data_IF_381083894618
#
_entry.id   IF_381083894618
#
_cell.length_a   1.000
_cell.length_b   1.000
_cell.length_c   1.000
_cell.angle_alpha   90.00
_cell.angle_beta   90.00
_cell.angle_gamma   90.00
#
_symmetry.space_group_name_H-M   'P 1'
#
loop_
_entity.id
_entity.type
_entity.pdbx_description
1 polymer ?
#
# COMPACT_ATOMS: atom_id res chain seq x y z
N UNK A 1 17.80 1.37 -29.22
CA UNK A 1 17.91 1.74 -27.56
C UNK A 1 16.13 2.91 -27.48
N UNK A 2 15.68 1.66 -26.54
CA UNK A 2 14.20 2.81 -26.33
C UNK A 2 13.85 2.63 -25.38
N UNK A 3 13.56 4.29 -24.68
CA UNK A 3 13.74 4.70 -23.35
C UNK A 3 12.32 4.88 -23.09
N UNK A 4 10.86 4.47 -22.25
CA UNK A 4 10.40 5.08 -21.68
C UNK A 4 10.05 5.87 -20.61
N UNK A 5 9.66 7.15 -20.62
CA UNK A 5 9.80 8.07 -19.77
C UNK A 5 7.98 8.12 -19.01
N UNK A 6 7.95 8.09 -18.13
CA UNK A 6 6.94 8.14 -17.67
C UNK A 6 6.63 9.44 -15.96
N UNK A 7 5.90 10.08 -16.23
CA UNK A 7 6.06 11.10 -15.06
C UNK A 7 4.57 10.86 -14.95
N UNK A 8 4.37 11.46 -13.11
CA UNK A 8 3.16 11.41 -12.71
C UNK A 8 2.98 12.55 -11.97
N UNK A 9 2.37 13.47 -11.11
CA UNK A 9 1.55 13.80 -10.48
C UNK A 9 0.39 13.37 -10.08
N UNK A 10 0.14 13.59 -8.90
CA UNK A 10 -1.43 13.03 -8.05
C UNK A 10 -1.35 14.19 -7.47
N UNK A 11 -2.76 14.32 -7.03
CA UNK A 11 -3.59 15.07 -6.09
C UNK A 11 -4.56 14.56 -6.06
N UNK A 12 -5.09 14.19 -4.16
CA UNK A 12 -6.08 13.64 -4.45
C UNK A 12 -6.25 14.63 -2.56
N UNK A 13 -7.72 15.45 -2.82
CA UNK A 13 -8.20 16.13 -1.94
C UNK A 13 -9.56 15.41 -1.49
N UNK A 14 -9.46 14.80 -0.04
CA UNK A 14 -11.01 14.14 0.69
C UNK A 14 -10.78 14.86 1.48
N UNK A 15 -12.54 14.43 2.33
CA UNK A 15 -12.47 14.77 3.91
C UNK A 15 -11.96 14.23 4.73
N UNK A 16 -11.29 13.03 4.64
CA UNK A 16 -10.34 12.03 5.62
C UNK A 16 -9.38 11.78 5.24
N UNK A 17 -8.62 12.03 3.91
CA UNK A 17 -6.79 12.38 3.74
C UNK A 17 -6.86 13.14 2.43
N UNK A 18 -5.80 13.97 2.48
CA UNK A 18 -5.29 14.86 1.22
C UNK A 18 -4.05 14.09 0.93
N UNK A 19 -3.84 13.70 -0.35
CA UNK A 19 -2.20 13.49 -1.08
C UNK A 19 -1.51 14.53 -2.32
N UNK A 20 -0.78 14.46 -1.99
CA UNK A 20 0.52 15.18 -3.12
C UNK A 20 1.29 14.04 -3.32
N UNK A 21 1.40 13.56 -4.64
CA UNK A 21 2.61 12.86 -5.26
C UNK A 21 3.20 12.84 -6.46
N UNK A 22 4.29 13.05 -6.13
CA UNK A 22 5.02 13.15 -7.36
C UNK A 22 6.24 12.38 -7.85
N UNK A 23 6.58 12.25 -9.04
CA UNK A 23 7.13 10.57 -9.25
C UNK A 23 7.15 10.72 -10.79
N UNK A 24 8.78 10.13 -11.31
CA UNK A 24 9.54 9.90 -12.56
C UNK A 24 9.70 8.44 -12.66
N UNK A 25 9.67 7.92 -13.53
CA UNK A 25 9.77 6.17 -13.62
C UNK A 25 10.39 6.47 -15.49
N UNK A 26 11.79 6.25 -15.47
CA UNK A 26 12.39 5.68 -16.94
C UNK A 26 12.77 4.35 -16.87
N UNK A 27 12.27 3.74 -17.67
CA UNK A 27 12.66 2.13 -18.61
C UNK A 27 13.48 2.31 -19.93
N UNK A 28 15.01 2.00 -19.79
CA UNK A 28 15.60 2.02 -20.46
C UNK A 28 15.72 0.13 -20.74
N UNK A 29 15.64 0.05 -22.09
CA UNK A 29 15.50 -1.48 -22.82
C UNK A 29 17.22 -1.40 -23.39
N UNK A 30 18.15 -1.72 -22.58
CA UNK A 30 19.63 -1.45 -23.29
C UNK A 30 19.71 -2.64 -23.87
N UNK A 31 19.59 -4.05 -24.13
CA UNK A 31 19.79 -4.55 -25.38
C UNK A 31 19.50 -6.49 -24.53
N UNK A 32 18.96 -7.24 -25.44
CA UNK A 32 18.06 -8.63 -25.19
C UNK A 32 17.69 -8.89 -23.78
N UNK A 33 16.72 -9.32 -23.50
CA UNK A 33 15.57 -9.10 -22.48
C UNK A 33 15.58 -8.34 -21.23
N UNK A 34 16.75 -7.28 -21.11
CA UNK A 34 17.42 -6.62 -20.08
C UNK A 34 16.77 -5.07 -20.08
N UNK A 35 15.91 -4.77 -18.76
CA UNK A 35 15.64 -3.21 -18.67
C UNK A 35 16.41 -3.21 -17.40
N UNK A 36 16.40 -1.55 -17.50
CA UNK A 36 16.57 -1.05 -16.36
C UNK A 36 15.50 0.27 -15.83
N UNK A 37 15.17 -0.27 -14.89
CA UNK A 37 14.44 0.89 -14.29
C UNK A 37 14.70 1.89 -13.57
N UNK A 38 14.62 2.99 -13.35
CA UNK A 38 14.86 4.28 -12.11
C UNK A 38 13.21 4.97 -11.85
N UNK A 39 12.80 5.13 -10.62
CA UNK A 39 11.97 5.59 -9.96
C UNK A 39 12.57 7.13 -8.68
N UNK A 40 11.80 7.89 -8.58
CA UNK A 40 11.94 8.88 -7.75
C UNK A 40 10.75 9.16 -7.39
N UNK A 41 10.21 9.10 -6.03
CA UNK A 41 8.60 9.31 -5.54
C UNK A 41 9.01 10.46 -4.59
N UNK A 42 8.28 11.00 -4.76
CA UNK A 42 8.26 12.20 -3.55
C UNK A 42 6.62 12.02 -2.89
N UNK A 43 6.23 11.67 -2.16
CA UNK A 43 5.25 11.67 -1.42
C UNK A 43 4.17 12.38 0.11
N UNK A 44 3.83 13.36 0.31
CA UNK A 44 3.07 13.91 1.42
C UNK A 44 1.56 13.44 1.34
N UNK A 45 1.24 13.01 2.56
CA UNK A 45 0.07 12.82 2.89
C UNK A 45 -0.61 13.13 3.86
N UNK A 46 -1.96 13.28 4.70
CA UNK A 46 -2.35 13.83 5.55
C UNK A 46 -3.43 13.26 5.75
N UNK A 47 -3.58 12.06 6.98
CA UNK A 47 -4.31 11.22 7.38
C UNK A 47 -4.95 12.18 8.54
N UNK A 48 -6.40 11.95 8.39
CA UNK A 48 -7.32 12.01 9.46
C UNK A 48 -8.27 11.11 10.28
N UNK A 49 -7.85 10.11 11.15
CA UNK A 49 -8.22 9.21 11.89
C UNK A 49 -9.61 9.35 12.06
N UNK A 50 -10.45 9.10 11.00
CA UNK A 50 -11.88 8.97 10.88
C UNK A 50 -12.50 7.68 10.60
N UNK A 51 -12.76 7.02 12.03
CA UNK A 51 -13.80 6.23 11.75
C UNK A 51 -15.11 6.67 10.69
N UNK A 52 -15.46 5.87 9.44
CA UNK A 52 -16.55 6.07 8.56
C UNK A 52 -17.99 6.70 9.18
N UNK A 53 -17.98 5.89 10.96
CA UNK A 53 -18.83 6.25 11.92
C UNK A 53 -18.76 7.58 12.12
N UNK A 54 -18.11 8.09 12.49
CA UNK A 54 -17.23 9.69 12.70
C UNK A 54 -16.96 11.01 12.28
N UNK A 55 -17.55 10.56 11.30
CA UNK A 55 -18.39 11.95 10.37
C UNK A 55 -18.86 13.40 10.87
N UNK A 56 -19.35 12.59 11.58
CA UNK A 56 -20.36 13.54 12.83
C UNK A 56 -20.19 13.94 13.99
N UNK A 57 -18.97 13.25 14.70
CA UNK A 57 -18.13 14.11 16.20
C UNK A 57 -16.76 14.29 15.67
N UNK A 58 -17.19 15.68 15.83
CA UNK A 58 -15.52 16.39 16.17
C UNK A 58 -14.62 16.38 16.94
N UNK A 59 -14.90 15.79 17.95
CA UNK A 59 -14.05 15.48 19.21
C UNK A 59 -13.35 14.28 18.75
N UNK A 60 -11.44 14.90 18.87
CA UNK A 60 -10.67 13.75 19.06
C UNK A 60 -10.46 13.37 17.79
N UNK A 61 -9.85 14.03 16.85
CA UNK A 61 -9.48 13.51 15.25
C UNK A 61 -7.75 13.29 15.73
N UNK A 62 -7.39 12.25 15.67
CA UNK A 62 -5.98 11.96 15.71
C UNK A 62 -5.21 12.56 14.09
N UNK A 63 -4.52 12.89 13.90
CA UNK A 63 -3.89 13.45 12.77
C UNK A 63 -2.71 12.87 12.47
N UNK A 64 -2.51 12.40 11.31
CA UNK A 64 -1.06 11.60 11.17
C UNK A 64 -0.60 12.00 9.68
N UNK A 65 0.53 13.06 9.66
CA UNK A 65 1.02 13.29 8.19
C UNK A 65 1.98 12.71 7.86
N UNK A 66 2.66 12.10 6.69
CA UNK A 66 3.23 11.22 6.07
C UNK A 66 4.38 12.05 4.97
N UNK A 67 5.25 12.24 4.94
CA UNK A 67 6.21 12.17 4.01
C UNK A 67 7.31 11.51 3.62
N UNK A 68 6.90 11.12 2.16
CA UNK A 68 8.01 10.02 1.91
C UNK A 68 8.37 10.18 0.91
N UNK A 69 10.44 10.60 0.51
CA UNK A 69 10.81 10.58 -0.26
C UNK A 69 11.73 9.13 -0.44
N UNK A 70 11.69 8.26 -1.79
CA UNK A 70 12.44 7.21 -1.82
C UNK A 70 12.81 7.24 -3.50
N UNK A 71 14.09 6.47 -3.82
CA UNK A 71 14.76 6.42 -5.23
C UNK A 71 14.41 5.04 -5.14
N UNK A 72 13.73 4.40 -6.27
CA UNK A 72 14.22 3.03 -6.71
C UNK A 72 15.15 3.19 -7.92
N UNK A 73 15.82 1.61 -8.28
CA UNK A 73 16.73 1.27 -9.28
C UNK A 73 16.34 -0.24 -9.37
N UNK A 74 15.85 -0.64 -10.51
CA UNK A 74 15.24 -1.71 -10.75
C UNK A 74 16.23 -2.74 -12.32
N UNK A 75 16.69 -3.67 -11.98
CA UNK A 75 17.14 -4.40 -13.35
C UNK A 75 15.98 -5.22 -13.07
N UNK A 76 15.44 -5.57 -14.46
CA UNK A 76 14.51 -6.39 -15.06
C UNK A 76 14.94 -7.31 -16.24
N UNK A 77 14.86 -8.78 -15.85
CA UNK A 77 14.85 -9.80 -16.61
C UNK A 77 13.15 -10.43 -17.32
N UNK A 78 12.94 -10.60 -18.12
CA UNK A 78 11.96 -10.99 -19.31
C UNK A 78 12.23 -12.80 -19.16
N UNK A 79 11.45 -13.47 -18.57
CA UNK A 79 11.68 -14.89 -18.31
C UNK A 79 10.76 -15.60 -19.35
N UNK A 80 9.68 -15.01 -19.82
CA UNK A 80 8.76 -15.18 -21.01
C UNK A 80 8.20 -13.81 -21.57
N UNK A 81 7.10 -14.16 -22.44
CA UNK A 81 6.66 -13.13 -22.98
C UNK A 81 5.66 -12.33 -22.20
N UNK A 82 5.07 -13.57 -21.14
CA UNK A 82 4.37 -13.07 -19.60
C UNK A 82 4.82 -13.26 -18.30
N UNK A 83 5.88 -13.24 -18.68
CA UNK A 83 6.66 -13.24 -17.10
C UNK A 83 8.20 -12.45 -16.79
N UNK A 84 8.15 -11.98 -16.02
CA UNK A 84 9.46 -11.25 -15.49
C UNK A 84 9.56 -11.07 -14.23
N UNK A 85 11.50 -11.53 -13.78
CA UNK A 85 12.23 -11.53 -13.03
C UNK A 85 12.83 -10.14 -12.41
N UNK A 86 12.71 -9.35 -11.75
CA UNK A 86 13.06 -8.13 -11.41
C UNK A 86 14.06 -8.41 -9.95
N UNK A 87 14.88 -7.19 -10.11
CA UNK A 87 15.53 -6.94 -8.63
C UNK A 87 15.79 -5.41 -8.54
N UNK A 88 14.85 -5.19 -7.52
CA UNK A 88 15.20 -3.43 -7.28
C UNK A 88 16.19 -3.04 -5.72
N UNK A 89 16.76 -2.20 -5.46
CA UNK A 89 16.99 -1.69 -4.69
C UNK A 89 16.38 -0.37 -4.69
N UNK A 90 15.95 0.07 -3.21
CA UNK A 90 15.44 0.89 -3.12
C UNK A 90 15.98 1.96 -1.50
N UNK A 91 16.02 2.88 -2.10
CA UNK A 91 16.79 3.89 -0.75
C UNK A 91 15.66 4.97 -0.62
N UNK A 92 15.30 5.50 1.28
CA UNK A 92 14.67 6.68 1.44
C UNK A 92 14.79 7.03 2.51
N UNK A 93 13.53 7.75 3.08
CA UNK A 93 13.29 8.28 3.92
C UNK A 93 12.17 8.45 4.32
N UNK A 94 11.24 8.19 4.96
CA UNK A 94 9.96 8.41 5.76
C UNK A 94 9.85 8.88 7.11
N UNK A 95 9.17 10.56 6.41
CA UNK A 95 8.66 11.19 8.01
C UNK A 95 7.02 11.04 8.45
N UNK A 96 6.98 10.74 9.35
CA UNK A 96 5.79 10.50 10.94
C UNK A 96 5.93 11.27 11.44
N UNK A 97 4.97 12.50 10.98
CA UNK A 97 4.23 13.28 12.30
C UNK A 97 2.91 13.16 12.91
N UNK A 98 3.10 12.89 13.94
CA UNK A 98 1.81 12.29 14.83
C UNK A 98 1.57 13.36 15.84
N UNK A 99 -0.20 13.04 16.28
CA UNK A 99 -0.84 14.23 16.85
C UNK A 99 -1.88 13.59 17.48
N UNK A 100 -1.99 13.36 19.03
CA UNK A 100 -2.69 12.92 20.12
C UNK A 100 -3.96 13.53 20.49
N UNK A 101 -4.27 15.02 20.35
CA UNK A 101 -4.99 15.75 20.61
C UNK A 101 -5.08 17.06 20.10
N UNK A 102 -6.44 17.50 19.61
CA UNK A 102 -6.90 18.42 18.95
C UNK A 102 -6.99 19.97 20.14
N UNK A 103 -6.94 19.17 21.52
CA UNK A 103 -7.50 20.14 22.81
C UNK A 103 -5.65 21.31 23.05
N UNK A 104 -4.71 20.45 22.51
CA UNK A 104 -3.56 21.37 22.44
C UNK A 104 -3.41 22.16 21.38
N UNK A 105 -4.44 22.84 20.63
CA UNK A 105 -4.26 23.65 19.41
C UNK A 105 -4.21 25.18 19.39
N UNK A 106 -3.98 25.05 20.82
CA UNK A 106 -3.53 26.39 21.43
C UNK A 106 -2.66 27.18 21.46
N UNK A 107 -1.86 27.34 20.70
CA UNK A 107 -0.48 28.25 21.07
C UNK A 107 0.90 27.80 20.44
N UNK A 108 1.01 26.46 20.57
CA UNK A 108 2.89 25.91 20.45
C UNK A 108 2.47 24.44 20.54
N UNK A 109 1.87 23.91 19.01
CA UNK A 109 1.45 22.29 18.35
C UNK A 109 2.79 21.89 17.80
N UNK A 110 3.49 21.16 18.96
CA UNK A 110 4.39 20.05 18.29
C UNK A 110 4.02 18.90 18.72
N UNK A 111 4.21 18.34 16.92
CA UNK A 111 4.07 17.09 16.72
C UNK A 111 5.16 15.79 16.83
N UNK A 112 4.83 14.77 17.44
CA UNK A 112 5.58 13.71 17.62
C UNK A 112 6.21 13.14 16.36
N UNK A 113 7.51 13.26 15.95
CA UNK A 113 7.78 13.08 15.20
C UNK A 113 8.72 11.71 14.93
N UNK A 114 8.86 10.76 14.07
CA UNK A 114 9.71 9.52 13.35
C UNK A 114 10.04 9.75 11.98
N UNK A 115 11.21 8.90 12.24
CA UNK A 115 11.81 9.49 11.07
C UNK A 115 12.59 7.95 10.59
N UNK A 116 11.90 7.40 9.11
CA UNK A 116 13.10 6.27 8.78
C UNK A 116 13.71 6.13 7.61
N UNK A 117 15.21 6.36 7.54
CA UNK A 117 16.07 6.39 6.69
C UNK A 117 16.37 4.94 6.66
N UNK A 118 16.06 4.71 5.10
CA UNK A 118 16.10 3.04 4.73
C UNK A 118 17.30 3.27 3.69
N UNK A 119 17.25 1.63 3.69
CA UNK A 119 17.79 1.00 2.25
C UNK A 119 17.02 -0.62 2.39
N UNK A 120 16.50 -0.65 1.11
CA UNK A 120 15.33 -2.52 1.11
C UNK A 120 15.78 -2.62 -0.69
N UNK A 121 16.47 -3.69 -0.68
CA UNK A 121 16.74 -4.70 -1.51
C UNK A 121 15.33 -5.37 -1.68
N UNK A 122 14.89 -5.87 -2.89
CA UNK A 122 13.60 -6.21 -3.34
C UNK A 122 13.66 -7.34 -4.34
N UNK A 123 13.07 -8.23 -4.36
CA UNK A 123 12.89 -9.22 -5.42
C UNK A 123 11.50 -9.64 -5.78
N UNK A 124 11.38 -9.62 -7.48
CA UNK A 124 10.03 -9.76 -7.40
C UNK A 124 10.01 -10.57 -8.80
N UNK A 125 8.92 -11.76 -8.72
CA UNK A 125 8.33 -12.17 -9.99
C UNK A 125 7.31 -11.75 -10.49
N UNK A 126 7.38 -11.68 -11.10
CA UNK A 126 5.52 -11.06 -12.32
C UNK A 126 4.96 -12.41 -12.92
N UNK A 127 3.96 -12.93 -13.08
CA UNK A 127 3.58 -13.59 -14.38
C UNK A 127 2.45 -12.77 -14.75
N UNK A 128 1.47 -12.54 -15.91
CA UNK A 128 0.47 -12.05 -16.04
C UNK A 128 0.00 -12.22 -17.31
N UNK A 129 -1.30 -12.62 -17.28
CA UNK A 129 -2.08 -13.32 -18.78
C UNK A 129 -3.24 -12.97 -18.89
N UNK A 130 -3.63 -11.63 -17.83
CA UNK A 130 -5.23 -10.88 -17.75
C UNK A 130 -5.13 -10.08 -19.42
N UNK A 131 -6.21 -10.24 -19.78
CA UNK A 131 -6.79 -9.48 -20.86
C UNK A 131 -6.73 -8.31 -20.95
N UNK A 132 -7.13 -7.44 -19.60
CA UNK A 132 -7.02 -5.97 -19.37
C UNK A 132 -6.56 -5.90 -18.07
N UNK A 133 -5.60 -4.53 -17.73
CA UNK A 133 -4.94 -4.46 -16.85
C UNK A 133 -5.81 -3.79 -15.39
N UNK A 134 -7.18 -3.31 -15.91
CA UNK A 134 -8.24 -2.54 -14.38
C UNK A 134 -9.37 -3.84 -15.01
N UNK A 135 -9.74 -4.32 -14.39
CA UNK A 135 -11.23 -5.12 -14.57
C UNK A 135 -11.35 -6.02 -15.33
N UNK A 136 -9.81 -6.91 -15.10
CA UNK A 136 -10.34 -7.91 -16.28
C UNK A 136 -11.12 -8.98 -15.91
N UNK A 137 -11.74 -9.76 -17.43
CA UNK A 137 -12.79 -10.80 -17.07
C UNK A 137 -11.80 -12.00 -17.74
N UNK A 138 -10.88 -11.93 -17.97
CA UNK A 138 -10.15 -14.08 -18.19
C UNK A 138 -8.79 -13.70 -18.21
N UNK A 139 -8.37 -14.36 -17.52
CA UNK A 139 -6.52 -14.90 -17.50
C UNK A 139 -6.10 -15.18 -16.41
N UNK A 140 -4.79 -14.85 -15.74
CA UNK A 140 -4.11 -15.25 -14.31
C UNK A 140 -3.32 -14.32 -14.43
N UNK A 141 -2.95 -13.70 -13.28
CA UNK A 141 -2.03 -12.89 -12.40
C UNK A 141 -1.31 -13.93 -11.39
N UNK A 142 0.14 -13.53 -11.42
CA UNK A 142 0.62 -14.12 -10.20
C UNK A 142 2.02 -12.86 -10.23
N UNK A 143 2.29 -12.41 -8.46
CA UNK A 143 3.04 -11.52 -8.15
C UNK A 143 3.79 -12.54 -6.93
N UNK A 144 5.26 -12.48 -6.97
CA UNK A 144 6.25 -13.21 -5.72
C UNK A 144 6.73 -12.01 -5.56
N UNK A 145 7.13 -11.54 -4.02
CA UNK A 145 8.13 -10.88 -4.10
C UNK A 145 8.72 -10.89 -2.41
N UNK A 146 9.87 -10.59 -2.30
CA UNK A 146 10.71 -10.70 -1.21
C UNK A 146 11.43 -9.29 -0.57
N UNK A 147 11.54 -8.68 0.11
CA UNK A 147 12.08 -7.44 0.61
C UNK A 147 12.74 -7.90 1.70
N UNK A 148 13.99 -7.03 1.81
CA UNK A 148 14.72 -7.11 3.33
C UNK A 148 14.83 -5.54 3.50
N UNK A 149 14.51 -5.17 4.76
CA UNK A 149 14.82 -3.62 4.83
C UNK A 149 15.98 -3.51 5.90
N UNK A 150 17.21 -2.71 5.93
CA UNK A 150 17.73 -2.19 6.53
C UNK A 150 17.61 -0.47 6.74
N UNK A 151 17.96 0.26 8.00
CA UNK A 151 17.53 1.11 8.45
C UNK A 151 17.87 2.12 9.80
N UNK A 152 17.22 3.19 9.95
CA UNK A 152 17.60 4.20 11.00
C UNK A 152 16.19 4.33 11.55
N UNK A 153 15.44 4.01 12.80
CA UNK A 153 14.48 4.63 13.33
C UNK A 153 14.74 5.70 14.31
N UNK A 154 14.52 7.15 14.10
CA UNK A 154 14.63 8.32 15.13
C UNK A 154 13.08 8.93 15.59
N UNK A 155 13.35 8.69 16.96
CA UNK A 155 11.96 9.08 17.57
C UNK A 155 12.32 10.39 18.21
N UNK A 156 11.33 11.45 17.83
CA UNK A 156 11.49 13.05 18.80
C UNK A 156 10.49 13.31 19.21
N UNK A 157 10.17 12.85 20.46
CA UNK A 157 8.91 13.29 20.77
C UNK A 157 8.43 14.45 21.16
N UNK A 158 7.17 14.72 20.82
CA UNK A 158 6.93 16.35 21.72
C UNK A 158 6.73 17.10 23.06
N UNK A 159 7.58 18.19 23.38
CA UNK A 159 7.19 18.20 24.03
C UNK A 159 6.37 18.79 24.97
N UNK A 160 5.07 18.63 24.88
CA UNK A 160 3.95 18.16 25.22
C UNK A 160 3.29 16.58 25.63
N UNK A 161 4.20 15.84 24.60
CA UNK A 161 3.60 14.60 25.01
C UNK A 161 3.25 13.96 26.83
N UNK A 162 1.87 13.81 27.04
CA UNK A 162 1.37 13.43 28.30
C UNK A 162 1.93 12.49 28.81
N UNK A 163 3.02 11.38 27.73
CA UNK A 163 3.37 10.13 28.19
C UNK A 163 5.01 10.00 28.51
N UNK A 164 5.07 10.27 29.79
CA UNK A 164 6.71 10.30 30.49
C UNK A 164 7.52 9.25 29.97
N UNK A 165 6.86 7.90 29.60
CA UNK A 165 7.97 6.98 29.06
C UNK A 165 8.31 7.33 27.23
N UNK A 166 7.51 8.01 26.88
CA UNK A 166 7.82 8.27 25.26
C UNK A 166 8.63 10.10 25.67
N UNK A 167 8.82 10.54 26.57
CA UNK A 167 9.90 11.63 26.48
C UNK A 167 10.79 11.47 26.02
N UNK A 168 11.71 10.54 25.95
CA UNK A 168 13.09 10.03 25.76
C UNK A 168 13.38 10.25 24.08
N UNK A 169 14.19 11.17 23.01
CA UNK A 169 14.83 11.45 22.08
C UNK A 169 15.19 9.54 21.95
N UNK A 170 14.93 8.62 21.20
CA UNK A 170 15.26 7.47 20.27
C UNK A 170 16.17 7.29 19.54
N UNK A 171 16.96 6.51 19.14
CA UNK A 171 17.64 6.57 17.91
C UNK A 171 18.18 5.17 17.66
N UNK A 172 18.01 4.11 16.71
CA UNK A 172 18.42 2.63 16.89
C UNK A 172 18.18 2.35 15.26
N UNK A 173 19.10 0.86 15.26
CA UNK A 173 19.37 0.50 13.64
C UNK A 173 18.09 -0.72 13.92
N UNK A 174 17.31 -0.83 12.64
CA UNK A 174 16.05 -1.58 12.03
C UNK A 174 16.34 -2.03 11.23
N UNK A 175 16.27 -3.41 11.25
CA UNK A 175 15.99 -4.47 9.74
C UNK A 175 14.67 -5.48 9.47
N UNK A 176 14.34 -6.05 8.98
CA UNK A 176 13.03 -6.82 8.89
C UNK A 176 13.26 -6.91 7.37
N UNK A 177 12.82 -8.53 7.18
CA UNK A 177 12.35 -8.82 5.75
C UNK A 177 10.65 -9.31 5.89
N UNK A 178 10.28 -9.03 4.52
CA UNK A 178 8.89 -9.39 4.00
C UNK A 178 8.88 -10.48 2.90
N UNK A 179 7.66 -11.45 2.91
CA UNK A 179 7.62 -12.16 1.60
C UNK A 179 5.99 -11.85 1.57
N UNK A 180 5.39 -11.89 0.10
CA UNK A 180 4.29 -11.38 -0.23
C UNK A 180 4.10 -12.55 -1.67
N UNK A 181 3.09 -12.56 -1.43
CA UNK A 181 2.73 -13.55 -2.64
C UNK A 181 1.15 -13.01 -3.18
N UNK A 182 0.78 -12.75 -4.32
CA UNK A 182 -0.66 -12.21 -4.81
C UNK A 182 -0.91 -13.12 -5.75
N UNK A 183 -2.18 -13.75 -6.30
CA UNK A 183 -2.64 -14.46 -6.97
C UNK A 183 -3.73 -14.34 -7.65
N UNK A 184 -4.20 -14.06 -8.72
CA UNK A 184 -5.53 -13.87 -9.64
C UNK A 184 -6.29 -14.60 -10.87
N UNK A 185 -7.43 -14.78 -10.14
CA UNK A 185 -7.38 -15.79 -11.50
C UNK A 185 -9.05 -15.09 -11.78
N UNK A 186 -9.28 -14.76 -13.91
CA UNK A 186 -10.66 -14.76 -13.91
C UNK A 186 -11.15 -15.30 -15.28
N UNK A 187 -12.30 -16.15 -15.31
CA UNK A 187 -12.88 -16.41 -15.97
C UNK A 187 -14.24 -16.05 -16.44
N UNK A 188 -13.82 -16.17 -18.00
CA UNK A 188 -15.21 -15.78 -18.53
C UNK A 188 -16.13 -16.94 -19.08
N UNK A 189 -17.06 -17.02 -18.08
CA UNK A 189 -18.13 -18.48 -18.20
C UNK A 189 -19.03 -18.62 -19.60
N UNK A 190 -18.13 -19.82 -20.08
CA UNK A 190 -18.60 -20.67 -21.38
C UNK A 190 -20.06 -20.10 -21.73
N UNK A 191 -20.22 -19.64 -22.51
CA UNK A 191 -21.54 -19.25 -23.36
C UNK A 191 -22.46 -18.39 -22.91
N UNK A 192 -22.03 -17.08 -22.33
CA UNK A 192 -22.16 -16.02 -21.22
C UNK A 192 -21.44 -15.00 -21.37
N UNK A 193 -21.30 -14.24 -22.61
CA UNK A 193 -21.14 -12.70 -22.64
C UNK A 193 -21.10 -11.62 -21.54
N UNK A 194 -22.38 -11.93 -20.43
CA UNK A 194 -22.49 -10.60 -19.70
C UNK A 194 -21.82 -11.27 -18.44
N UNK A 195 -21.19 -12.42 -18.00
CA UNK A 195 -20.44 -12.75 -16.43
C UNK A 195 -19.12 -13.29 -16.77
N UNK A 196 -18.36 -12.80 -15.86
CA UNK A 196 -17.08 -13.43 -15.23
C UNK A 196 -17.20 -13.35 -14.15
N UNK A 197 -16.06 -14.04 -13.46
CA UNK A 197 -15.89 -14.63 -12.03
C UNK A 197 -14.42 -14.41 -11.83
N UNK A 198 -13.77 -13.73 -10.90
CA UNK A 198 -12.64 -13.21 -10.62
C UNK A 198 -12.37 -14.12 -9.08
N UNK A 199 -11.80 -15.26 -8.73
CA UNK A 199 -10.98 -15.03 -7.37
C UNK A 199 -9.34 -14.70 -7.63
N UNK A 200 -9.35 -14.45 -6.06
CA UNK A 200 -8.05 -13.90 -5.84
C UNK A 200 -7.42 -14.73 -4.42
N UNK A 201 -6.12 -14.64 -4.06
CA UNK A 201 -5.19 -14.99 -2.77
C UNK A 201 -4.16 -14.28 -2.54
N UNK A 202 -4.60 -13.64 -1.45
CA UNK A 202 -3.00 -13.25 -1.14
C UNK A 202 -2.74 -13.42 0.27
N UNK A 203 -1.11 -13.50 0.47
CA UNK A 203 -0.73 -13.99 1.32
C UNK A 203 0.42 -12.98 1.83
N UNK A 204 1.00 -12.72 3.19
CA UNK A 204 1.83 -11.87 3.47
C UNK A 204 2.56 -12.54 4.88
N UNK A 205 4.38 -12.13 4.99
CA UNK A 205 4.70 -12.33 6.29
C UNK A 205 5.99 -11.11 6.07
N UNK A 206 5.99 -10.86 7.50
CA UNK A 206 6.65 -9.87 8.13
C UNK A 206 7.35 -9.67 8.81
N UNK A 207 8.67 -10.01 9.19
CA UNK A 207 9.34 -9.31 10.40
C UNK A 207 9.62 -8.40 11.41
N UNK A 208 8.50 -7.22 10.79
CA UNK A 208 8.89 -5.90 11.00
C UNK A 208 8.76 -5.49 12.42
N UNK A 209 9.57 -4.95 13.30
CA UNK A 209 10.22 -5.48 14.57
C UNK A 209 8.78 -3.55 15.09
N UNK A 210 8.81 -3.67 16.55
CA UNK A 210 7.79 -2.45 17.14
C UNK A 210 8.53 -1.23 16.86
N UNK A 211 8.41 -0.61 16.14
CA UNK A 211 9.55 1.01 16.03
C UNK A 211 8.95 2.01 17.60
N UNK A 212 9.33 2.99 17.98
CA UNK A 212 9.88 3.81 19.01
C UNK A 212 8.21 3.97 18.91
N UNK A 213 7.49 4.22 17.55
CA UNK A 213 6.36 4.46 17.90
C UNK A 213 5.36 3.32 17.30
N UNK A 214 4.22 2.92 18.24
CA UNK A 214 3.54 1.63 17.59
C UNK A 214 2.39 2.19 16.66
N UNK A 215 2.12 3.37 16.27
CA UNK A 215 1.11 3.69 15.07
C UNK A 215 1.91 3.97 14.04
N UNK A 216 2.64 4.43 14.27
CA UNK A 216 4.31 4.60 13.09
C UNK A 216 4.19 2.77 12.37
N UNK A 217 4.91 1.73 13.56
CA UNK A 217 4.81 0.39 13.54
C UNK A 217 3.64 -0.10 12.61
N UNK A 218 2.79 0.51 12.85
CA UNK A 218 1.13 -0.28 11.99
C UNK A 218 1.08 0.73 10.42
N UNK A 219 1.84 2.06 10.79
CA UNK A 219 1.38 2.47 9.32
C UNK A 219 2.74 1.55 8.48
N UNK A 220 3.71 1.48 8.82
CA UNK A 220 4.41 0.05 7.51
C UNK A 220 4.21 -1.05 7.52
N UNK A 221 3.12 -1.92 8.58
CA UNK A 221 2.87 -3.26 8.35
C UNK A 221 1.98 -3.10 7.15
N UNK A 222 2.08 -4.28 5.80
CA UNK A 222 1.44 -4.46 5.12
C UNK A 222 0.20 -4.43 5.48
N UNK A 223 -0.48 -3.98 4.06
CA UNK A 223 -2.04 -3.70 3.90
C UNK A 223 -2.81 -4.30 3.04
N UNK A 224 -3.63 -4.71 3.57
CA UNK A 224 -4.32 -5.28 2.10
C UNK A 224 -5.42 -4.69 1.50
N UNK A 225 -4.67 -4.49 0.45
CA UNK A 225 -5.97 -3.39 -0.51
C UNK A 225 -6.42 -3.61 -1.58
N UNK A 226 -7.64 -4.29 -1.55
CA UNK A 226 -8.17 -5.07 -2.86
C UNK A 226 -9.05 -4.23 -3.57
N UNK A 227 -9.31 -3.12 -3.02
CA UNK A 227 -10.07 -2.09 -4.23
C UNK A 227 -9.92 -0.89 -3.96
N UNK A 228 -9.51 -0.18 -5.21
CA UNK A 228 -9.23 0.98 -5.23
C UNK A 228 -9.49 2.17 -4.38
N UNK A 229 -10.83 1.83 -3.85
CA UNK A 229 -10.81 2.54 -2.75
C UNK A 229 -10.26 2.39 -1.58
N UNK A 230 -10.03 1.21 -1.59
CA UNK A 230 -9.06 0.73 -0.04
C UNK A 230 -7.81 1.11 -0.45
N UNK A 231 -7.36 1.44 -1.57
CA UNK A 231 -5.98 2.25 -1.86
C UNK A 231 -5.29 3.55 -1.75
N UNK A 232 -6.79 3.95 -1.51
CA UNK A 232 -6.47 5.71 -1.29
C UNK A 232 -7.04 6.18 -0.05
N UNK A 233 -7.64 4.81 1.28
CA UNK A 233 -7.81 5.62 2.69
C UNK A 233 -6.88 4.54 3.08
N UNK A 234 -6.62 5.41 4.07
CA UNK A 234 -5.68 5.02 5.52
C UNK A 234 -7.00 3.89 6.54
N UNK A 235 -6.36 2.24 6.35
CA UNK A 235 -7.28 2.01 7.31
C UNK A 235 -6.38 0.69 8.06
N UNK A 236 -6.02 1.20 9.39
CA UNK A 236 -5.10 0.58 10.29
C UNK A 236 -5.51 -0.65 10.46
N UNK A 237 -7.00 -1.27 10.51
CA UNK A 237 -7.56 -2.35 10.82
C UNK A 237 -7.10 -3.64 9.56
N UNK A 238 -7.24 -3.33 8.15
CA UNK A 238 -6.27 -4.40 7.11
C UNK A 238 -4.74 -3.87 7.53
N UNK A 239 -4.56 -3.73 7.86
CA UNK A 239 -2.63 -4.01 8.43
C UNK A 239 -2.32 -4.68 9.70
N UNK A 240 -1.63 -5.46 8.87
CA UNK A 240 -0.49 -6.73 9.86
C UNK A 240 0.74 -7.36 9.34
N UNK A 241 1.57 -7.56 10.73
CA UNK A 241 2.69 -8.31 10.06
C UNK A 241 2.37 -9.48 8.91
N UNK A 242 1.55 -10.59 9.35
CA UNK A 242 1.12 -11.70 8.75
C UNK A 242 -0.39 -11.77 8.53
N UNK A 243 -1.03 -12.04 7.57
CA UNK A 243 -2.24 -12.19 6.80
C UNK A 243 -2.39 -13.18 5.45
N UNK A 244 -3.19 -13.63 5.59
CA UNK A 244 -3.87 -14.27 4.41
C UNK A 244 -5.16 -14.11 3.60
N UNK A 245 -5.42 -13.34 2.79
CA UNK A 245 -6.54 -13.18 2.64
C UNK A 245 -7.27 -13.72 0.66
N UNK A 246 -8.57 -13.98 0.99
CA UNK A 246 -9.05 -14.50 -0.38
C UNK A 246 -10.12 -13.80 -0.94
N UNK A 247 -10.38 -13.17 -2.35
CA UNK A 247 -11.31 -12.54 -2.54
C UNK A 247 -12.03 -13.30 -4.02
N UNK A 248 -13.78 -12.80 -4.20
CA UNK A 248 -14.54 -13.37 -4.67
C UNK A 248 -14.92 -12.45 -5.75
N UNK A 249 -15.15 -12.06 -6.46
CA UNK A 249 -15.32 -10.41 -7.63
C UNK A 249 -16.23 -11.08 -9.12
N UNK A 250 -17.56 -11.31 -8.38
CA UNK A 250 -18.69 -11.63 -9.78
C UNK A 250 -18.10 -10.10 -10.67
N UNK A 251 -18.41 -10.40 -12.08
CA UNK A 251 -18.59 -9.03 -12.96
C UNK A 251 -19.69 -9.09 -13.73
N UNK A 252 -20.60 -8.26 -13.99
CA UNK A 252 -22.03 -8.47 -14.73
C UNK A 252 -21.77 -7.43 -16.12
N UNK A 253 -21.94 -7.70 -17.32
CA UNK A 253 -21.31 -6.44 -18.35
C UNK A 253 -22.86 -6.62 -18.88
N UNK A 254 -23.40 -5.43 -19.00
CA UNK A 254 -24.85 -4.96 -19.72
C UNK A 254 -24.34 -4.17 -20.37
N UNK A 255 -22.81 -4.02 -21.51
CA UNK A 255 -22.93 -3.57 -22.95
C UNK A 255 -21.21 -3.56 -22.79
N UNK A 256 -20.59 -3.48 -23.58
CA UNK A 256 -19.22 -3.79 -24.18
C UNK A 256 -18.42 -2.54 -23.33
N UNK A 257 -19.24 -1.17 -22.72
CA UNK A 257 -18.57 -0.67 -22.40
C UNK A 257 -19.22 -0.59 -20.84
N UNK A 258 -19.94 -0.86 -20.60
CA UNK A 258 -20.94 -1.03 -19.25
C UNK A 258 -20.91 -2.19 -18.30
N UNK A 259 -20.48 -1.99 -16.94
CA UNK A 259 -20.59 -3.27 -16.60
C UNK A 259 -20.71 -2.57 -14.64
N UNK A 260 -20.78 -4.05 -13.50
CA UNK A 260 -20.92 -3.80 -12.54
C UNK A 260 -20.09 -4.85 -12.36
N UNK A 261 -19.18 -4.43 -11.20
CA UNK A 261 -18.13 -5.25 -10.67
C UNK A 261 -18.32 -5.26 -9.30
N UNK A 262 -18.84 -6.72 -8.94
CA UNK A 262 -18.99 -6.35 -6.63
C UNK A 262 -17.77 -7.66 -6.75
N UNK A 263 -17.26 -7.51 -5.44
CA UNK A 263 -16.20 -8.12 -4.59
C UNK A 263 -16.64 -8.16 -3.29
N UNK A 264 -15.88 -9.32 -2.94
CA UNK A 264 -16.31 -9.47 -1.54
C UNK A 264 -14.65 -10.19 -1.44
N UNK A 265 -14.22 -9.83 -0.14
CA UNK A 265 -12.69 -9.78 0.60
C UNK A 265 -12.98 -9.92 1.42
N UNK A 266 -11.78 -11.57 2.03
CA UNK A 266 -11.63 -12.01 3.44
C UNK A 266 -10.85 -11.58 3.69
N UNK A 267 -9.90 -11.40 4.70
CA UNK A 267 -8.58 -11.34 5.54
C UNK A 267 -8.86 -11.90 6.74
N UNK A 268 -7.68 -12.61 7.01
CA UNK A 268 -7.44 -13.47 8.39
C UNK A 268 -6.00 -12.91 8.72
N UNK A 269 -5.56 -11.87 10.11
CA UNK A 269 -4.50 -11.41 10.03
C UNK A 269 -4.40 -12.41 11.36
N UNK A 270 -2.48 -11.73 11.84
CA UNK A 270 -2.28 -11.74 13.07
C UNK A 270 -2.95 -10.73 13.46
N UNK A 271 -3.05 -10.79 15.03
CA UNK A 271 -3.85 -9.60 16.14
C UNK A 271 -2.02 -8.72 16.37
N UNK A 272 -2.47 -7.70 15.87
CA UNK A 272 -0.97 -6.22 16.95
C UNK A 272 -1.32 -6.21 17.94
N UNK A 273 -2.97 -5.64 18.89
CA UNK A 273 -3.36 -5.71 19.57
C UNK A 273 -4.16 -7.05 20.26
N UNK A 274 -4.55 -7.13 21.57
CA UNK A 274 -5.24 -8.06 21.65
C UNK A 274 -7.11 -8.23 21.24
N UNK A 275 -7.23 -6.57 21.37
CA UNK A 275 -8.36 -6.36 20.64
C UNK A 275 -9.03 -5.98 19.30
N UNK A 276 -7.66 -6.42 18.62
CA UNK A 276 -7.61 -6.45 17.04
C UNK A 276 -8.39 -7.82 16.30
N UNK A 277 -9.38 -7.73 15.92
CA UNK A 277 -10.37 -8.66 15.18
C UNK A 277 -9.48 -9.68 14.34
N UNK A 278 -9.37 -10.75 13.84
CA UNK A 278 -8.70 -11.63 12.99
C UNK A 278 -9.13 -11.86 11.67
N UNK A 279 -10.45 -11.71 11.73
CA UNK A 279 -11.16 -11.58 10.88
C UNK A 279 -11.36 -10.51 9.64
N UNK A 280 -11.61 -9.82 8.82
CA UNK A 280 -11.90 -8.49 8.78
C UNK A 280 -12.86 -9.09 7.12
N UNK A 281 -13.55 -8.38 6.62
CA UNK A 281 -13.82 -8.75 5.25
C UNK A 281 -14.70 -7.54 4.93
N UNK A 282 -14.35 -6.81 3.22
CA UNK A 282 -14.80 -5.59 2.84
C UNK A 282 -16.04 -6.27 1.41
N UNK A 283 -17.02 -5.88 1.28
CA UNK A 283 -17.57 -5.73 0.27
C UNK A 283 -17.37 -4.63 -0.73
N UNK A 284 -17.91 -4.74 -2.14
CA UNK A 284 -17.35 -3.40 -2.65
C UNK A 284 -17.93 -3.45 -4.18
N UNK A 285 -18.56 -2.12 -4.73
CA UNK A 285 -19.67 -2.63 -5.64
C UNK A 285 -19.24 -1.42 -6.88
N UNK A 286 -19.06 -1.85 -8.03
CA UNK A 286 -18.46 -0.49 -8.61
C UNK A 286 -18.20 -0.68 -9.74
N UNK A 287 -19.60 0.17 -10.14
CA UNK A 287 -20.30 1.13 -11.88
C UNK A 287 -19.17 0.76 -12.11
N UNK A 288 -19.06 0.63 -13.60
CA UNK A 288 -18.19 0.90 -14.57
C UNK A 288 -17.92 1.42 -15.90
N UNK A 289 -18.01 2.03 -16.71
CA UNK A 289 -17.86 2.89 -17.80
C UNK A 289 -16.81 2.72 -18.49
N UNK A 290 -16.28 2.54 -19.38
CA UNK A 290 -15.45 2.25 -20.50
C UNK A 290 -15.45 2.93 -21.82
N UNK A 291 -14.54 4.20 -21.61
CA UNK A 291 -15.25 4.93 -22.85
C UNK A 291 -13.81 4.66 -24.32
#
# INVERSE_FOLDING_TARGET
RHAANRYYTHLFLGPVSSAVMLGGRTDFFLWRPLFVDYSYNFTARNYKNGNFGNLTSVSNTESMKFLENFLSLGFGFPVTHRSAFVIRLNGGQERYYYSLDRASYKENYYEDLTTLNYISPKIELRRSSLDRMIFPHSGTSLSLSGIYLYGRDRFVPSPYSRDEQRLRKSKRDVSWWGARIVWNQYFQISGSKWFSLGYGAEAVVTTIPTLSNDKVTRMLMPAYRPTLHSQTVYMPEYRAKRYAAVSVMPTFDFSDRFFLRTGIYAMFAERFRPTDDRMRYIVDASLVYHT
#
